data_IF_673348775350
#
_entry.id   IF_673348775350
#
_cell.length_a   1.000
_cell.length_b   1.000
_cell.length_c   1.000
_cell.angle_alpha   90.00
_cell.angle_beta   90.00
_cell.angle_gamma   90.00
#
_symmetry.space_group_name_H-M   'P 1'
#
loop_
_entity.id
_entity.type
_entity.pdbx_description
1 polymer ?
#
# COMPACT_ATOMS: atom_id res chain seq x y z
N UNK A 1 -13.34 -27.23 -10.38
CA UNK A 1 -12.38 -26.11 -10.52
C UNK A 1 -12.80 -24.81 -10.58
N UNK A 2 -12.33 -23.75 -9.81
CA UNK A 2 -12.62 -21.95 -9.44
C UNK A 2 -12.07 -21.24 -8.79
N UNK A 3 -11.07 -21.52 -8.57
CA UNK A 3 -9.91 -20.67 -8.21
C UNK A 3 -10.54 -19.05 -8.18
N UNK A 4 -11.13 -19.25 -6.61
CA UNK A 4 -12.03 -17.82 -6.68
C UNK A 4 -10.70 -16.63 -7.08
N UNK A 5 -10.09 -16.12 -8.03
CA UNK A 5 -9.22 -15.57 -8.15
C UNK A 5 -9.93 -14.10 -7.38
N UNK A 6 -9.70 -13.64 -5.90
CA UNK A 6 -10.04 -12.69 -5.58
C UNK A 6 -9.15 -11.93 -6.64
N UNK A 7 -10.19 -10.93 -7.16
CA UNK A 7 -10.13 -9.74 -8.22
C UNK A 7 -8.80 -9.06 -7.70
N UNK A 8 -7.77 -8.96 -8.83
CA UNK A 8 -6.72 -8.26 -8.23
C UNK A 8 -7.49 -6.69 -7.75
N UNK A 9 -6.95 -6.51 -6.32
CA UNK A 9 -7.26 -5.64 -5.75
C UNK A 9 -7.44 -4.61 -6.84
N UNK A 10 -8.12 -3.69 -7.74
CA UNK A 10 -8.35 -2.05 -8.54
C UNK A 10 -7.70 -1.28 -7.43
N UNK A 11 -6.21 -1.37 -6.65
CA UNK A 11 -5.85 -0.20 -5.76
C UNK A 11 -5.73 0.84 -7.60
N UNK A 12 -5.92 1.86 -7.11
CA UNK A 12 -6.16 3.20 -7.58
C UNK A 12 -4.80 3.75 -7.27
N UNK A 13 -4.82 3.96 -6.07
CA UNK A 13 -3.60 4.68 -5.26
C UNK A 13 -3.25 3.98 -3.96
N UNK A 14 -2.24 4.64 -3.41
CA UNK A 14 -1.96 4.04 -1.81
C UNK A 14 -2.32 5.63 -1.34
N UNK A 15 -3.25 5.78 0.12
CA UNK A 15 -3.52 7.09 0.62
C UNK A 15 -2.55 7.06 1.50
N UNK A 16 -2.15 6.33 2.59
CA UNK A 16 -1.36 6.53 3.77
C UNK A 16 -0.42 5.52 4.22
N UNK A 17 -0.16 5.44 4.68
CA UNK A 17 0.98 4.19 5.62
C UNK A 17 1.00 4.42 7.10
N UNK A 18 0.62 3.14 7.59
CA UNK A 18 0.58 2.91 9.21
C UNK A 18 1.94 1.59 9.20
N UNK A 19 2.98 2.60 10.16
CA UNK A 19 3.91 1.78 10.56
C UNK A 19 3.35 1.30 12.39
N UNK A 20 3.07 0.00 12.31
CA UNK A 20 2.50 -0.82 13.86
C UNK A 20 3.89 -0.83 14.45
N UNK A 21 3.64 -1.53 15.71
CA UNK A 21 4.91 -1.82 16.72
C UNK A 21 5.94 -2.98 16.77
N UNK A 22 4.73 -4.09 15.84
CA UNK A 22 5.46 -4.88 15.42
C UNK A 22 6.71 -5.21 14.21
N UNK A 23 6.68 -3.91 13.42
CA UNK A 23 7.24 -3.57 12.83
C UNK A 23 6.54 -3.50 11.26
N UNK A 24 4.96 -4.17 11.03
CA UNK A 24 4.33 -4.40 10.03
C UNK A 24 4.18 -3.14 9.83
N UNK A 25 4.13 -2.86 8.22
CA UNK A 25 3.52 -1.80 7.77
C UNK A 25 2.63 -2.45 6.77
N UNK A 26 1.75 -1.61 7.41
CA UNK A 26 0.15 -1.32 6.56
C UNK A 26 -0.30 -0.09 5.96
N UNK A 27 -0.47 0.14 4.60
CA UNK A 27 -0.90 0.62 3.44
C UNK A 27 -2.50 0.63 3.30
N UNK A 28 -3.11 2.28 3.33
CA UNK A 28 -4.54 2.43 3.29
C UNK A 28 -4.69 2.57 1.80
N UNK A 29 -5.09 2.05 0.81
CA UNK A 29 -5.11 2.22 -0.81
C UNK A 29 -7.00 2.42 -0.78
N UNK A 30 -6.69 3.28 -1.91
CA UNK A 30 -8.06 3.54 -2.50
C UNK A 30 -7.89 2.51 -4.06
N UNK A 31 -9.23 2.01 -3.71
CA UNK A 31 -9.72 1.14 -4.73
C UNK A 31 -10.87 1.87 -6.12
N UNK A 32 -10.43 1.38 -7.17
CA UNK A 32 -11.29 1.98 -8.40
C UNK A 32 -12.95 2.75 -7.80
N UNK A 33 -13.42 1.57 -7.37
CA UNK A 33 -14.69 2.11 -7.09
C UNK A 33 -14.63 3.11 -5.60
N UNK A 34 -13.65 3.60 -5.70
CA UNK A 34 -14.28 4.49 -4.64
C UNK A 34 -13.43 4.12 -2.71
N UNK A 35 -13.91 3.22 -2.99
CA UNK A 35 -13.84 2.29 -1.53
C UNK A 35 -12.26 2.38 -0.94
N UNK A 36 -12.33 2.47 0.48
CA UNK A 36 -10.86 2.93 0.91
C UNK A 36 -10.46 1.58 1.77
N UNK A 37 -9.12 0.23 2.26
CA UNK A 37 -8.91 -0.69 2.05
C UNK A 37 -7.44 -0.92 3.06
N UNK A 38 -7.46 -0.94 4.05
CA UNK A 38 -5.66 -1.50 4.74
C UNK A 38 -5.05 -2.81 4.01
N UNK A 39 -3.98 -2.79 3.51
CA UNK A 39 -3.46 -4.01 2.78
C UNK A 39 -1.90 -4.33 3.48
N UNK A 40 -1.41 -5.20 3.30
CA UNK A 40 0.22 -5.32 4.08
C UNK A 40 1.00 -5.01 3.22
N UNK A 41 2.09 -3.67 3.42
CA UNK A 41 2.78 -3.11 2.47
C UNK A 41 3.88 -4.36 1.77
N UNK A 42 4.42 -5.51 2.34
CA UNK A 42 4.80 -6.20 1.99
C UNK A 42 3.98 -7.01 0.75
N UNK A 43 3.07 -7.70 0.83
CA UNK A 43 2.15 -8.26 0.24
C UNK A 43 1.65 -6.84 -0.97
N UNK A 44 1.69 -5.78 -0.79
CA UNK A 44 1.26 -4.80 -1.81
C UNK A 44 2.22 -4.36 -2.73
N UNK A 45 4.01 -5.07 -2.13
CA UNK A 45 5.18 -4.75 -2.59
C UNK A 45 4.91 -5.69 -3.88
N UNK A 46 4.93 -6.78 -3.43
CA UNK A 46 4.46 -8.14 -4.38
C UNK A 46 3.73 -7.88 -5.45
N UNK A 47 2.31 -7.61 -5.07
CA UNK A 47 1.27 -7.80 -6.04
C UNK A 47 1.47 -6.22 -6.74
N UNK A 48 1.58 -5.37 -6.84
CA UNK A 48 1.53 -3.62 -7.06
C UNK A 48 2.85 -2.68 -6.89
N UNK A 49 4.29 -3.70 -7.38
CA UNK A 49 5.32 -3.19 -6.90
C UNK A 49 6.15 -1.78 -7.36
N UNK A 50 5.08 -1.87 -8.93
CA UNK A 50 4.89 -0.36 -9.74
C UNK A 50 4.69 0.74 -8.55
N UNK A 51 3.48 0.67 -8.17
CA UNK A 51 2.86 1.72 -7.20
C UNK A 51 2.95 1.72 -5.98
N UNK A 52 3.67 0.57 -5.00
CA UNK A 52 4.71 0.99 -3.79
C UNK A 52 5.62 1.95 -4.29
N UNK A 53 6.53 1.34 -5.76
CA UNK A 53 7.67 2.07 -6.24
C UNK A 53 7.48 3.27 -6.00
N UNK A 54 6.44 3.86 -6.92
CA UNK A 54 5.56 5.38 -7.08
C UNK A 54 5.37 6.16 -5.78
N UNK A 55 4.71 5.49 -5.17
CA UNK A 55 4.64 6.00 -3.92
C UNK A 55 5.68 6.12 -3.36
N UNK A 56 6.90 5.41 -2.27
CA UNK A 56 7.93 5.73 -1.91
C UNK A 56 8.99 6.57 -2.67
N UNK A 57 8.70 6.46 -4.23
CA UNK A 57 9.35 7.69 -4.78
C UNK A 57 8.91 8.95 -4.42
N UNK A 58 7.86 9.12 -4.43
CA UNK A 58 6.86 10.30 -4.22
C UNK A 58 7.15 10.98 -2.26
N UNK A 59 7.52 9.63 -1.78
CA UNK A 59 7.27 10.12 -0.22
C UNK A 59 8.28 10.59 0.34
N UNK A 60 9.67 9.86 -0.33
CA UNK A 60 11.26 10.16 -0.30
C UNK A 60 11.16 11.68 -0.45
N UNK A 61 10.57 12.10 -2.09
CA UNK A 61 10.63 13.18 -2.08
C UNK A 61 9.77 13.88 -0.76
N UNK A 62 8.64 14.24 -0.73
CA UNK A 62 7.99 14.22 0.50
C UNK A 62 8.70 14.81 1.76
N UNK A 63 9.76 14.21 2.65
CA UNK A 63 10.39 13.89 3.46
C UNK A 63 9.80 13.65 4.88
N UNK A 64 8.43 12.65 4.88
CA UNK A 64 7.32 12.79 5.44
C UNK A 64 7.46 11.31 6.18
N UNK A 65 8.86 10.58 6.60
CA UNK A 65 8.99 9.28 7.02
C UNK A 65 9.91 10.42 7.97
N UNK A 66 9.42 10.55 9.63
CA UNK A 66 9.88 10.91 10.62
C UNK A 66 11.24 10.21 11.04
N UNK A 67 12.50 10.17 10.29
CA UNK A 67 13.24 9.57 10.91
C UNK A 67 13.23 9.89 12.72
N UNK A 68 12.87 8.52 13.50
CA UNK A 68 12.33 8.27 14.64
C UNK A 68 13.39 9.29 15.53
N UNK A 69 12.93 9.92 16.21
CA UNK A 69 13.48 10.93 17.29
C UNK A 69 13.11 9.88 18.65
#
# INVERSE_FOLDING_TARGET
MGLFKNPEPNIQKIISHEKYDDGRIYVEVEFGDGTGGFINYEYLKDAKPELTRNYVQKFKEANIFPKGD
#
